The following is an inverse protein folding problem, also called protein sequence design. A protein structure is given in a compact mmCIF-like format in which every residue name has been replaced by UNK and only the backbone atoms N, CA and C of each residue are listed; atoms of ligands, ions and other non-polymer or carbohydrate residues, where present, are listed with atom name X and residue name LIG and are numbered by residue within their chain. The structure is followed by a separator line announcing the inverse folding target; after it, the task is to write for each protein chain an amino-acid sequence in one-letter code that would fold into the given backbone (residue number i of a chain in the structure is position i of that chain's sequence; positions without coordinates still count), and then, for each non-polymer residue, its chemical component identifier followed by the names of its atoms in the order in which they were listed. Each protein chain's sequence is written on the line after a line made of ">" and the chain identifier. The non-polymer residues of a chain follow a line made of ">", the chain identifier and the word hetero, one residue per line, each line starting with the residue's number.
data_IF_324620473709
#
_entry.id   IF_324620473709
#
_cell.length_a   1.000
_cell.length_b   1.000
_cell.length_c   1.000
_cell.angle_alpha   90.00
_cell.angle_beta   90.00
_cell.angle_gamma   90.00
#
_symmetry.space_group_name_H-M   'P 1'
#
loop_
_entity.id
_entity.type
_entity.pdbx_description
1 polymer ?
#
# COMPACT_ATOMS: atom_id res chain seq x y z
N UNK A 1 -32.99 -9.41 -78.00
CA UNK A 1 -31.94 -9.76 -77.08
C UNK A 1 -32.44 -9.23 -76.07
N UNK A 2 -32.52 -10.58 -74.84
CA UNK A 2 -32.95 -10.09 -73.52
C UNK A 2 -31.76 -10.24 -72.74
N UNK A 3 -31.66 -8.94 -72.02
CA UNK A 3 -30.81 -8.87 -70.75
C UNK A 3 -30.93 -9.55 -69.16
N UNK A 4 -30.40 -10.79 -68.83
CA UNK A 4 -30.58 -11.06 -67.99
C UNK A 4 -29.94 -10.24 -66.69
N UNK A 5 -30.57 -9.52 -65.67
CA UNK A 5 -30.66 -9.08 -64.15
C UNK A 5 -30.23 -9.83 -63.32
N UNK A 6 -28.78 -10.53 -63.17
CA UNK A 6 -28.20 -11.54 -61.84
C UNK A 6 -28.08 -10.41 -60.57
N UNK A 7 -29.15 -10.40 -59.53
CA UNK A 7 -28.88 -10.07 -58.50
C UNK A 7 -28.35 -10.96 -57.50
N UNK A 8 -27.11 -10.68 -57.05
CA UNK A 8 -26.23 -11.39 -56.04
C UNK A 8 -27.04 -11.07 -55.18
N UNK A 9 -27.59 -11.68 -54.03
CA UNK A 9 -27.91 -11.59 -52.73
C UNK A 9 -26.58 -11.82 -51.62
N UNK A 10 -25.71 -10.74 -51.44
CA UNK A 10 -24.72 -11.04 -50.30
C UNK A 10 -25.35 -11.18 -48.91
N UNK A 11 -25.51 -12.49 -48.21
CA UNK A 11 -25.74 -12.46 -47.07
C UNK A 11 -25.13 -12.66 -46.20
N UNK A 12 -24.62 -11.45 -45.13
CA UNK A 12 -23.97 -11.03 -44.19
C UNK A 12 -24.29 -11.87 -43.25
N UNK A 13 -23.77 -13.00 -42.84
CA UNK A 13 -23.68 -13.73 -41.48
C UNK A 13 -23.08 -12.94 -40.34
N UNK A 14 -23.63 -12.76 -39.20
CA UNK A 14 -23.24 -11.78 -38.53
C UNK A 14 -22.63 -12.71 -37.29
N UNK A 15 -21.07 -12.47 -37.62
CA UNK A 15 -20.13 -13.55 -36.86
C UNK A 15 -20.35 -12.16 -35.09
N UNK A 16 -21.16 -12.95 -34.39
CA UNK A 16 -21.07 -12.94 -33.01
C UNK A 16 -19.34 -13.32 -32.37
N UNK A 17 -18.83 -12.66 -32.73
CA UNK A 17 -17.28 -12.47 -31.16
C UNK A 17 -17.74 -12.47 -29.88
N UNK A 18 -17.79 -13.68 -29.56
CA UNK A 18 -17.93 -13.67 -28.02
C UNK A 18 -16.86 -13.52 -27.71
N UNK A 19 -17.34 -12.56 -26.97
CA UNK A 19 -16.43 -11.93 -26.19
C UNK A 19 -15.69 -13.20 -25.14
N UNK A 20 -14.46 -13.08 -25.05
CA UNK A 20 -14.28 -14.60 -24.09
C UNK A 20 -14.10 -13.51 -22.78
N UNK A 21 -14.80 -14.38 -21.67
CA UNK A 21 -15.44 -13.87 -20.67
C UNK A 21 -14.04 -13.99 -19.56
N UNK A 22 -13.54 -12.92 -19.02
CA UNK A 22 -12.56 -12.71 -17.86
C UNK A 22 -12.17 -14.13 -17.54
N UNK A 23 -11.11 -14.98 -17.28
CA UNK A 23 -10.67 -16.16 -16.79
C UNK A 23 -10.76 -15.77 -15.10
N UNK A 24 -10.46 -15.06 -14.90
CA UNK A 24 -11.10 -14.10 -13.13
C UNK A 24 -12.07 -14.49 -13.02
N UNK A 25 -13.23 -13.51 -13.95
CA UNK A 25 -14.66 -13.73 -13.57
C UNK A 25 -15.30 -15.12 -13.81
N UNK A 26 -14.49 -16.05 -14.33
CA UNK A 26 -15.53 -17.18 -14.75
C UNK A 26 -14.87 -18.02 -13.43
N UNK A 27 -13.72 -17.57 -12.67
CA UNK A 27 -13.54 -18.81 -11.52
C UNK A 27 -14.08 -18.28 -10.65
N UNK A 28 -14.32 -16.58 -10.68
CA UNK A 28 -15.17 -16.63 -9.00
C UNK A 28 -16.78 -17.19 -9.57
N UNK A 29 -17.31 -16.95 -10.64
CA UNK A 29 -18.06 -17.73 -10.77
C UNK A 29 -18.91 -18.65 -10.66
N UNK A 30 -17.82 -19.62 -10.86
CA UNK A 30 -17.80 -21.22 -10.97
C UNK A 30 -17.64 -21.34 -9.24
N UNK A 31 -16.77 -20.77 -8.47
CA UNK A 31 -16.53 -21.32 -7.89
C UNK A 31 -17.51 -20.63 -6.53
N UNK A 32 -17.96 -19.95 -7.24
CA UNK A 32 -19.29 -19.16 -5.82
C UNK A 32 -19.52 -20.19 -5.13
N UNK A 33 -20.03 -21.30 -5.02
CA UNK A 33 -20.83 -22.28 -3.52
C UNK A 33 -19.70 -22.59 -2.85
N UNK A 34 -18.06 -22.53 -3.55
CA UNK A 34 -17.04 -22.47 -2.46
C UNK A 34 -16.52 -21.32 -1.28
N UNK A 35 -17.36 -20.43 -2.17
CA UNK A 35 -16.90 -18.87 -1.52
C UNK A 35 -18.00 -18.40 -0.64
N UNK A 36 -17.41 -17.49 0.29
CA UNK A 36 -18.90 -17.17 1.70
C UNK A 36 -19.32 -16.44 1.35
N UNK A 37 -20.24 -15.39 2.09
CA UNK A 37 -21.23 -14.43 1.64
C UNK A 37 -20.47 -13.53 0.46
N UNK A 38 -19.51 -13.00 0.69
CA UNK A 38 -19.45 -12.24 -0.42
C UNK A 38 -19.08 -12.54 -1.57
N UNK A 39 -19.20 -13.86 -2.18
CA UNK A 39 -19.40 -14.12 -3.62
C UNK A 39 -20.85 -14.38 -3.90
N UNK A 40 -21.62 -14.18 -2.79
CA UNK A 40 -23.21 -14.75 -2.80
C UNK A 40 -23.38 -13.32 -3.63
N UNK A 41 -23.15 -11.75 -3.00
CA UNK A 41 -23.41 -10.49 -2.99
C UNK A 41 -22.36 -9.43 -2.92
N UNK A 42 -21.56 -10.32 -4.29
CA UNK A 42 -20.50 -9.32 -4.49
C UNK A 42 -20.55 -7.62 -4.34
N UNK A 43 -21.77 -7.25 -4.87
CA UNK A 43 -22.06 -5.66 -5.18
C UNK A 43 -22.26 -5.06 -3.69
N UNK A 44 -22.75 -6.22 -2.65
CA UNK A 44 -23.36 -5.66 -0.89
C UNK A 44 -22.07 -5.56 -0.44
N UNK A 45 -21.05 -6.12 -0.62
CA UNK A 45 -19.63 -5.87 0.40
C UNK A 45 -18.56 -5.47 -0.76
N UNK A 46 -18.99 -4.57 -1.68
CA UNK A 46 -17.90 -3.99 -2.35
C UNK A 46 -16.33 -4.78 -2.75
N UNK A 47 -16.41 -5.94 -3.42
CA UNK A 47 -15.32 -6.82 -3.27
C UNK A 47 -14.49 -6.59 -4.52
N UNK A 48 -13.23 -5.98 -4.66
CA UNK A 48 -12.81 -5.62 -5.66
C UNK A 48 -11.49 -6.33 -5.64
N UNK A 49 -11.12 -7.23 -6.52
CA UNK A 49 -9.92 -7.90 -7.34
C UNK A 49 -9.13 -7.53 -8.34
N UNK A 50 -8.25 -7.33 -8.37
CA UNK A 50 -7.11 -7.31 -9.17
C UNK A 50 -6.03 -8.64 -9.02
N UNK A 51 -5.86 -9.49 -10.24
CA UNK A 51 -5.26 -10.23 -10.40
C UNK A 51 -3.89 -10.07 -11.35
N UNK A 52 -2.89 -9.95 -11.28
CA UNK A 52 -2.19 -9.66 -12.65
C UNK A 52 -0.79 -11.03 -12.40
N UNK A 53 -1.26 -11.95 -13.50
CA UNK A 53 0.01 -13.19 -14.02
C UNK A 53 0.83 -12.35 -14.57
N UNK A 54 1.55 -12.99 -14.06
CA UNK A 54 3.10 -12.60 -15.15
C UNK A 54 4.01 -14.40 -15.49
N UNK A 55 4.03 -14.06 -16.88
CA UNK A 55 4.50 -14.57 -17.98
C UNK A 55 5.79 -13.82 -17.91
N UNK A 56 6.72 -15.50 -18.30
CA UNK A 56 7.95 -15.13 -18.51
C UNK A 56 8.25 -15.53 -20.34
N UNK A 57 9.21 -14.60 -21.04
CA UNK A 57 9.54 -15.52 -22.24
C UNK A 57 10.95 -16.22 -21.70
N UNK A 58 11.34 -17.20 -23.12
CA UNK A 58 12.32 -17.67 -22.92
C UNK A 58 13.75 -16.92 -22.41
N UNK A 59 13.82 -16.21 -22.86
CA UNK A 59 14.86 -14.95 -22.13
C UNK A 59 14.45 -14.20 -20.67
N UNK A 60 13.25 -14.85 -20.06
CA UNK A 60 13.39 -14.51 -18.87
C UNK A 60 12.28 -13.17 -18.44
N UNK A 61 12.38 -12.49 -19.89
CA UNK A 61 11.37 -11.03 -20.04
C UNK A 61 10.01 -11.04 -19.19
N UNK A 62 9.36 -10.69 -18.55
CA UNK A 62 8.07 -10.57 -17.68
C UNK A 62 7.16 -10.39 -18.77
N UNK A 63 5.90 -10.86 -19.13
CA UNK A 63 4.62 -10.17 -19.98
C UNK A 63 4.14 -10.01 -18.66
N UNK A 64 3.11 -9.22 -18.47
CA UNK A 64 1.46 -8.61 -17.59
C UNK A 64 0.94 -9.04 -17.68
N UNK A 65 -0.33 -9.48 -17.48
CA UNK A 65 -1.97 -9.51 -18.03
C UNK A 65 -2.54 -9.83 -16.56
N UNK A 66 -3.15 -8.61 -17.12
CA UNK A 66 -4.29 -7.71 -15.59
C UNK A 66 -5.39 -8.36 -15.93
N UNK A 67 -6.20 -8.59 -15.10
CA UNK A 67 -7.54 -9.36 -14.58
C UNK A 67 -7.99 -8.49 -13.38
N UNK A 68 -9.10 -8.41 -13.65
CA UNK A 68 -10.22 -7.70 -12.56
C UNK A 68 -11.52 -7.84 -12.41
N UNK A 69 -11.96 -8.32 -11.33
CA UNK A 69 -12.92 -8.42 -10.67
C UNK A 69 -14.25 -7.49 -9.61
N UNK A 70 -15.40 -6.45 -10.33
CA UNK A 70 -15.46 -5.39 -9.37
C UNK A 70 -15.11 -4.26 -8.90
N UNK A 71 -13.78 -4.30 -10.17
CA UNK A 71 -13.02 -2.83 -9.79
C UNK A 71 -13.55 -1.77 -10.20
N UNK A 72 -13.93 -0.74 -8.67
CA UNK A 72 -14.03 0.59 -9.49
C UNK A 72 -13.18 1.63 -8.99
N UNK A 73 -12.74 2.14 -10.12
CA UNK A 73 -11.71 3.02 -10.33
C UNK A 73 -12.18 4.50 -9.53
N UNK A 74 -11.22 4.87 -8.29
CA UNK A 74 -11.46 6.12 -7.99
C UNK A 74 -12.71 5.76 -6.25
N UNK A 75 -13.37 4.48 -6.41
CA UNK A 75 -13.89 4.38 -4.86
C UNK A 75 -12.84 3.94 -3.52
N UNK A 76 -13.19 4.95 -2.57
CA UNK A 76 -12.35 4.45 -1.22
C UNK A 76 -12.00 3.00 -0.89
N UNK A 77 -11.04 2.98 -0.63
CA UNK A 77 -10.79 1.22 -0.27
C UNK A 77 -9.96 1.61 1.28
N UNK A 78 -10.22 1.33 2.35
CA UNK A 78 -9.78 0.96 3.28
C UNK A 78 -8.32 0.35 3.79
N UNK A 79 -7.41 0.86 3.55
CA UNK A 79 -6.05 -0.10 3.03
C UNK A 79 -5.63 -1.09 4.39
N UNK A 80 -6.41 -0.48 5.84
CA UNK A 80 -5.94 -1.28 6.30
C UNK A 80 -4.30 -1.91 6.88
N UNK A 81 -3.50 -2.90 7.43
CA UNK A 81 -2.10 -3.17 7.79
C UNK A 81 -1.85 -3.05 5.89
N UNK A 82 -2.12 -2.80 4.97
CA UNK A 82 -1.50 -2.93 3.54
C UNK A 82 -1.01 -1.69 3.48
N UNK A 83 -0.98 -0.99 4.22
CA UNK A 83 0.13 0.23 3.84
C UNK A 83 1.57 0.16 5.12
N UNK A 84 1.28 -1.25 5.36
CA UNK A 84 2.87 -1.63 6.07
C UNK A 84 4.15 -2.10 5.42
N UNK A 85 3.66 -2.48 3.98
CA UNK A 85 4.26 -2.93 3.12
C UNK A 85 5.45 -1.75 1.74
N UNK A 86 4.58 -0.41 1.51
CA UNK A 86 5.10 0.72 1.13
C UNK A 86 5.81 1.37 1.62
N UNK A 87 5.45 1.12 3.31
CA UNK A 87 6.25 2.13 4.28
C UNK A 87 7.57 0.95 4.43
N UNK A 88 7.63 0.06 4.39
CA UNK A 88 9.00 -0.83 4.89
C UNK A 88 10.01 -1.11 3.63
N UNK A 89 9.57 -0.64 2.46
CA UNK A 89 10.05 -0.53 1.18
C UNK A 89 10.58 0.67 1.20
N UNK A 90 10.03 2.06 1.33
CA UNK A 90 10.68 3.27 1.47
C UNK A 90 11.25 3.50 2.41
N UNK A 91 11.35 2.68 3.22
CA UNK A 91 12.29 3.11 4.46
C UNK A 91 13.87 2.46 4.33
N UNK A 92 13.69 1.57 3.72
CA UNK A 92 14.96 0.74 3.01
C UNK A 92 15.42 2.09 1.79
N UNK A 93 14.74 2.30 0.79
CA UNK A 93 14.63 2.93 0.18
C UNK A 93 15.55 4.17 0.78
N UNK A 94 14.74 5.45 1.23
CA UNK A 94 15.21 6.58 2.21
C UNK A 94 16.56 5.92 2.72
N UNK A 95 17.07 4.55 3.34
CA UNK A 95 18.75 4.97 3.93
C UNK A 95 19.45 4.61 2.88
N UNK A 96 19.14 3.93 1.62
CA UNK A 96 19.63 3.87 0.63
C UNK A 96 20.06 5.38 0.02
N UNK A 97 19.37 6.25 -0.15
CA UNK A 97 19.25 7.14 -0.38
C UNK A 97 20.79 7.98 0.15
N UNK A 98 20.67 8.05 1.73
CA UNK A 98 21.45 9.25 2.53
C UNK A 98 22.46 8.69 1.87
N UNK A 99 23.41 7.80 1.34
CA UNK A 99 24.79 7.50 1.03
C UNK A 99 25.54 7.82 1.93
N UNK A 100 25.27 7.47 3.02
CA UNK A 100 26.06 7.34 4.55
C UNK A 100 26.95 5.97 4.20
N UNK A 101 28.26 6.45 4.57
CA UNK A 101 29.40 5.43 4.73
C UNK A 101 29.32 4.74 6.18
N UNK A 102 29.13 3.55 6.06
CA UNK A 102 28.57 2.81 7.49
C UNK A 102 27.61 2.32 8.03
N UNK A 103 26.04 3.78 7.21
CA UNK A 103 24.95 3.25 7.48
C UNK A 103 24.51 2.45 6.81
N UNK A 104 23.72 0.97 7.64
CA UNK A 104 22.67 0.32 6.61
C UNK A 104 21.56 -0.22 7.60
N UNK A 105 21.11 -0.96 7.30
CA UNK A 105 19.61 -1.68 7.46
C UNK A 105 19.46 -2.20 9.29
N UNK A 106 21.26 -2.38 9.39
CA UNK A 106 21.03 -2.94 10.80
C UNK A 106 21.66 -2.23 11.74
N UNK A 107 22.22 -0.54 11.35
CA UNK A 107 22.68 -0.10 12.24
C UNK A 107 21.45 0.45 13.26
N UNK A 108 21.52 0.45 14.40
CA UNK A 108 20.83 0.55 15.58
C UNK A 108 20.05 2.16 15.37
N UNK A 109 18.54 2.43 15.15
CA UNK A 109 17.91 3.60 15.06
C UNK A 109 17.17 3.91 16.94
N UNK A 110 16.78 4.87 16.65
CA UNK A 110 16.36 5.48 17.70
C UNK A 110 15.41 6.34 17.05
N UNK A 111 14.40 6.49 17.93
CA UNK A 111 13.21 7.31 17.89
C UNK A 111 13.12 7.92 19.38
N UNK A 112 12.99 9.40 19.11
CA UNK A 112 13.08 10.40 20.24
C UNK A 112 11.61 10.65 20.49
N UNK A 113 11.48 12.31 21.18
CA UNK A 113 10.13 12.61 21.32
C UNK A 113 10.35 13.99 21.63
N UNK A 114 9.44 15.10 21.08
CA UNK A 114 9.82 16.25 20.81
C UNK A 114 8.28 17.08 21.66
N UNK A 115 6.78 16.41 21.22
CA UNK A 115 5.41 16.93 21.66
C UNK A 115 5.20 15.84 21.90
N UNK A 116 4.22 15.68 22.83
CA UNK A 116 2.93 15.11 23.07
C UNK A 116 2.33 14.78 21.78
N UNK A 117 1.90 13.82 21.24
CA UNK A 117 1.70 11.96 21.79
C UNK A 117 3.05 11.61 21.88
N UNK A 118 4.09 12.10 21.05
CA UNK A 118 5.15 11.49 20.81
C UNK A 118 5.75 10.50 21.80
N UNK A 119 5.92 9.10 21.59
CA UNK A 119 6.56 7.91 22.15
C UNK A 119 8.21 7.92 22.03
N UNK A 120 9.48 8.06 22.79
CA UNK A 120 10.44 7.46 22.40
C UNK A 120 10.50 6.28 22.67
N UNK A 121 11.36 5.43 21.98
CA UNK A 121 12.13 3.99 21.24
C UNK A 121 13.46 3.97 21.27
N UNK A 122 14.26 3.75 22.76
CA UNK A 122 15.35 3.51 22.47
C UNK A 122 16.01 2.11 22.54
N UNK A 123 15.05 1.43 23.08
CA UNK A 123 15.25 -0.42 23.28
C UNK A 123 13.80 -1.16 22.74
N UNK A 124 14.14 -1.99 21.87
CA UNK A 124 13.25 -3.12 21.91
C UNK A 124 13.52 -4.57 22.20
N UNK A 125 12.63 -4.89 23.23
CA UNK A 125 13.09 -6.16 23.81
C UNK A 125 13.29 -7.41 22.55
N UNK A 126 12.28 -7.23 21.36
CA UNK A 126 12.49 -7.90 20.51
C UNK A 126 12.94 -7.95 19.67
N UNK A 127 14.22 -6.89 19.54
CA UNK A 127 15.08 -6.79 19.01
C UNK A 127 16.62 -7.66 19.45
N UNK A 128 17.52 -7.90 18.55
CA UNK A 128 18.73 -8.24 18.85
C UNK A 128 19.36 -7.16 19.45
N UNK A 129 20.21 -7.53 20.77
CA UNK A 129 20.72 -6.83 21.71
C UNK A 129 20.08 -6.09 22.15
N UNK A 130 18.40 -6.11 21.92
CA UNK A 130 17.51 -4.65 22.25
C UNK A 130 17.51 -3.68 21.41
N UNK A 131 18.61 -3.76 20.48
CA UNK A 131 18.62 -2.20 19.54
C UNK A 131 18.05 -2.51 18.28
N UNK A 132 16.71 -1.86 18.65
CA UNK A 132 15.90 -1.90 16.73
C UNK A 132 16.86 -1.24 15.89
N UNK A 133 16.22 -1.59 14.93
CA UNK A 133 16.96 -1.28 13.68
C UNK A 133 16.06 -0.98 12.49
N UNK A 134 15.97 -0.60 11.66
CA UNK A 134 14.74 -0.97 10.04
C UNK A 134 14.61 -1.87 9.19
N UNK A 135 15.73 -3.25 9.62
CA UNK A 135 15.84 -4.55 9.57
C UNK A 135 15.19 -5.43 10.41
N UNK A 136 14.99 -4.24 11.70
CA UNK A 136 14.43 -5.53 12.77
C UNK A 136 12.45 -5.09 12.33
N UNK A 137 12.18 -3.52 12.16
CA UNK A 137 11.31 -3.25 11.76
C UNK A 137 10.43 -3.56 10.91
N UNK A 138 10.99 -3.66 9.89
CA UNK A 138 10.77 -4.76 8.37
C UNK A 138 10.71 -6.48 8.78
N UNK A 139 11.23 -6.56 9.47
CA UNK A 139 10.74 -8.07 9.94
C UNK A 139 9.30 -7.90 10.87
N UNK A 140 9.33 -7.48 11.89
CA UNK A 140 8.11 -7.54 12.78
C UNK A 140 6.69 -7.02 11.43
N UNK A 141 6.92 -6.19 10.76
CA UNK A 141 5.90 -6.08 10.01
C UNK A 141 5.35 -7.24 9.01
N UNK A 142 6.22 -7.82 8.70
CA UNK A 142 6.06 -9.19 7.93
C UNK A 142 5.81 -10.36 8.55
N UNK A 143 6.06 -10.42 9.39
CA UNK A 143 6.38 -11.83 10.24
C UNK A 143 4.89 -11.34 11.23
N UNK A 144 4.32 -10.36 11.89
CA UNK A 144 3.24 -10.37 12.88
C UNK A 144 2.19 -9.02 12.42
N UNK A 145 2.61 -8.51 11.26
CA UNK A 145 1.99 -7.51 10.76
C UNK A 145 2.18 -6.25 11.82
N UNK A 146 3.31 -5.95 12.66
CA UNK A 146 2.88 -5.07 13.70
C UNK A 146 2.67 -3.58 13.65
N UNK A 147 2.23 -3.30 14.71
CA UNK A 147 1.89 -1.68 14.28
C UNK A 147 2.48 -0.80 14.75
N UNK A 148 3.51 -1.18 15.92
CA UNK A 148 4.59 -0.24 16.45
C UNK A 148 5.97 -0.42 15.29
N UNK A 149 6.23 -1.37 14.62
CA UNK A 149 6.83 -1.35 13.80
C UNK A 149 6.80 -0.44 11.90
N UNK A 150 5.27 -0.15 12.28
CA UNK A 150 5.15 0.52 10.80
C UNK A 150 5.09 1.88 11.49
N UNK A 151 4.66 2.24 12.91
CA UNK A 151 4.47 3.81 13.12
C UNK A 151 6.63 3.83 13.45
N UNK A 152 6.92 3.52 13.68
CA UNK A 152 8.53 3.50 13.92
C UNK A 152 9.15 4.19 12.27
N UNK A 153 9.01 3.40 11.28
CA UNK A 153 9.06 3.54 9.81
C UNK A 153 8.28 4.70 9.71
N UNK A 154 7.32 4.72 9.83
CA UNK A 154 6.02 5.76 9.02
C UNK A 154 7.05 7.31 9.88
N UNK A 155 7.27 6.94 11.57
CA UNK A 155 7.91 8.39 11.84
C UNK A 155 9.26 8.48 11.22
N UNK A 156 10.40 8.21 10.31
CA UNK A 156 11.50 7.36 10.27
C UNK A 156 11.37 8.56 8.24
N UNK A 157 10.02 8.06 8.39
CA UNK A 157 9.98 8.37 6.57
C UNK A 157 9.49 10.53 6.77
N UNK A 158 8.34 10.18 7.39
CA UNK A 158 8.00 11.39 7.81
C UNK A 158 6.55 11.16 6.56
N UNK A 159 5.65 11.95 6.50
CA UNK A 159 3.87 11.96 5.83
C UNK A 159 4.88 12.55 4.67
N UNK A 160 5.12 13.91 4.37
CA UNK A 160 5.14 14.38 3.12
C UNK A 160 6.86 13.34 2.20
N UNK A 161 7.58 12.71 2.66
CA UNK A 161 8.46 12.31 1.68
C UNK A 161 7.68 10.81 1.42
N UNK A 162 7.39 10.28 2.37
CA UNK A 162 6.30 8.70 2.13
C UNK A 162 5.47 8.88 0.86
N UNK A 163 4.64 10.02 0.85
CA UNK A 163 3.38 10.49 -0.01
C UNK A 163 4.30 10.64 -1.36
N UNK A 164 5.26 11.76 -1.29
CA UNK A 164 5.96 12.30 -2.69
C UNK A 164 6.55 11.09 -3.30
N UNK A 165 7.64 10.02 -2.47
CA UNK A 165 7.91 8.99 -3.13
C UNK A 165 7.12 7.95 -3.91
N UNK A 166 5.79 7.72 -3.05
CA UNK A 166 4.97 6.77 -4.15
C UNK A 166 4.22 7.68 -5.13
N UNK A 167 3.75 8.64 -4.99
CA UNK A 167 3.25 9.55 -6.31
C UNK A 167 4.70 8.94 -7.26
N UNK A 168 5.62 9.63 -7.03
CA UNK A 168 6.91 9.38 -7.98
C UNK A 168 6.95 8.19 -8.40
N UNK A 169 6.65 7.03 -7.86
CA UNK A 169 6.50 5.79 -8.76
C UNK A 169 5.16 5.31 -9.03
N UNK A 170 4.27 6.36 -9.43
CA UNK A 170 2.67 6.26 -10.07
C UNK A 170 1.92 6.06 -9.38
N UNK A 171 1.98 5.52 -7.91
CA UNK A 171 0.86 6.00 -6.88
C UNK A 171 -0.02 7.11 -6.79
N UNK A 172 -0.57 7.28 -7.13
CA UNK A 172 -1.10 8.76 -6.85
C UNK A 172 -2.52 8.76 -6.29
N UNK A 173 -2.99 7.24 -6.51
CA UNK A 173 -4.68 7.32 -5.76
C UNK A 173 -3.99 6.71 -4.03
N UNK A 174 -3.25 6.89 -3.67
CA UNK A 174 -2.93 5.63 -2.41
C UNK A 174 -2.22 7.17 -1.40
N UNK A 175 -1.77 7.36 -0.39
CA UNK A 175 -1.54 8.30 0.92
C UNK A 175 -1.14 6.93 2.23
N UNK A 176 -0.49 7.86 2.36
CA UNK A 176 0.15 7.17 4.03
C UNK A 176 -0.23 8.75 5.01
N UNK A 177 -1.04 8.84 5.82
CA UNK A 177 -1.80 9.94 6.51
C UNK A 177 -1.70 9.53 8.06
N UNK A 178 -1.16 8.20 8.71
CA UNK A 178 -1.10 8.21 10.32
C UNK A 178 -0.93 6.98 10.73
N UNK A 179 -0.30 6.72 11.85
CA UNK A 179 0.04 5.92 12.79
C UNK A 179 -0.79 5.04 13.01
N UNK A 180 -0.80 3.50 13.34
CA UNK A 180 -2.19 2.37 13.39
C UNK A 180 -2.28 2.37 14.92
N UNK A 181 -3.26 2.04 15.68
CA UNK A 181 -3.45 1.60 17.09
C UNK A 181 -3.05 2.66 17.77
N UNK A 182 -3.18 4.15 17.06
CA UNK A 182 -2.39 5.30 17.78
C UNK A 182 -3.39 6.54 17.97
N UNK A 183 -4.55 5.98 18.60
CA UNK A 183 -5.62 6.96 19.56
C UNK A 183 -5.38 8.03 19.88
N UNK A 184 -4.08 8.56 20.48
CA UNK A 184 -3.33 9.94 21.17
C UNK A 184 -3.26 10.56 19.71
N UNK A 185 -3.16 10.12 19.02
CA UNK A 185 -2.94 11.11 17.24
C UNK A 185 -4.08 11.48 16.83
N UNK A 186 -3.98 12.18 16.72
CA UNK A 186 -5.35 13.48 15.57
C UNK A 186 -4.63 13.58 14.43
N UNK A 187 -5.69 14.41 13.48
CA UNK A 187 -5.12 14.38 12.04
C UNK A 187 -4.00 15.35 12.33
N UNK A 188 -3.88 16.53 13.02
CA UNK A 188 -2.60 17.22 12.95
C UNK A 188 -1.30 17.08 14.00
N UNK A 189 -1.40 16.16 14.80
CA UNK A 189 -0.10 15.35 15.58
C UNK A 189 0.45 14.70 14.62
N UNK A 190 -0.46 13.33 13.89
CA UNK A 190 -0.11 12.75 12.87
C UNK A 190 1.12 13.61 11.67
N UNK A 191 0.87 14.53 11.45
CA UNK A 191 1.88 15.47 11.07
C UNK A 191 2.80 15.82 10.85
N UNK A 192 3.39 15.49 12.59
CA UNK A 192 4.28 15.52 13.72
C UNK A 192 5.04 14.26 13.48
N UNK A 193 6.25 14.02 13.06
CA UNK A 193 6.65 12.65 13.46
C UNK A 193 7.77 12.98 14.35
N UNK A 194 8.43 11.72 15.27
CA UNK A 194 9.46 11.90 15.69
C UNK A 194 10.56 12.39 15.79
N UNK A 195 11.65 13.16 15.94
CA UNK A 195 13.15 12.81 15.67
C UNK A 195 13.37 11.24 15.65
N UNK A 196 14.60 10.82 14.77
CA UNK A 196 14.95 9.74 14.61
C UNK A 196 16.97 9.81 14.15
N UNK A 197 17.25 9.06 14.70
CA UNK A 197 19.01 8.89 14.90
C UNK A 197 19.45 7.45 14.53
N UNK A 198 20.22 7.33 13.77
CA UNK A 198 20.90 6.10 13.92
C UNK A 198 22.38 5.87 14.21
N UNK A 199 22.79 5.31 14.73
CA UNK A 199 23.99 4.97 15.84
C UNK A 199 24.63 4.00 15.57
N UNK A 200 26.25 3.85 15.90
CA UNK A 200 26.57 2.70 16.27
C UNK A 200 27.71 2.88 17.35
N UNK A 201 27.78 2.82 18.46
CA UNK A 201 28.82 2.64 19.29
C UNK A 201 28.65 3.99 19.93
N UNK A 202 29.69 4.90 19.74
CA UNK A 202 29.66 6.45 20.04
C UNK A 202 29.77 7.48 18.53
N UNK A 203 29.14 6.45 17.59
CA UNK A 203 29.19 6.90 16.42
C UNK A 203 27.94 7.09 15.99
N UNK A 204 27.49 8.48 15.62
CA UNK A 204 26.14 9.18 14.95
C UNK A 204 26.59 9.28 13.14
N UNK A 205 25.77 8.09 13.04
CA UNK A 205 25.77 8.33 11.60
C UNK A 205 24.51 9.25 10.99
N UNK A 206 23.22 8.78 11.35
CA UNK A 206 22.49 9.68 10.95
C UNK A 206 21.56 10.66 12.17
N UNK A 207 21.07 11.99 11.69
CA UNK A 207 19.98 12.43 12.99
C UNK A 207 19.17 13.03 11.72
N UNK A 208 17.76 12.81 12.06
CA UNK A 208 16.62 13.90 12.10
C UNK A 208 16.09 14.61 12.88
N UNK A 209 15.67 15.53 13.40
CA UNK A 209 14.93 16.49 14.48
C UNK A 209 13.29 15.78 13.90
N UNK A 210 12.47 16.86 14.78
CA UNK A 210 11.32 16.42 14.57
C UNK A 210 10.61 17.10 12.90
N UNK A 211 9.71 16.47 12.31
CA UNK A 211 9.18 16.46 11.13
C UNK A 211 8.19 17.25 10.70
N UNK A 212 7.98 17.87 10.48
CA UNK A 212 6.30 18.41 10.01
C UNK A 212 6.21 18.39 8.79
N UNK A 213 4.75 17.95 8.33
CA UNK A 213 4.79 17.66 7.01
C UNK A 213 3.25 19.02 6.77
N UNK A 214 4.12 19.56 5.68
CA UNK A 214 2.97 20.43 5.31
C UNK A 214 1.74 20.31 3.99
N UNK A 215 2.86 18.66 2.90
CA UNK A 215 1.82 18.57 2.06
C UNK A 215 0.63 17.89 2.33
N UNK A 216 -0.11 18.96 1.54
CA UNK A 216 -1.76 18.02 1.41
C UNK A 216 -2.22 17.19 0.69
N UNK A 217 -2.11 16.01 0.50
CA UNK A 217 -2.22 14.55 0.04
C UNK A 217 -3.60 14.46 -0.35
N UNK A 218 -4.45 15.49 -0.73
CA UNK A 218 -5.76 15.50 -1.25
C UNK A 218 -6.15 13.95 -2.41
N UNK A 219 -6.97 13.30 -2.35
CA UNK A 219 -7.89 12.23 -3.11
C UNK A 219 -8.75 12.65 -3.84
N UNK A 220 -9.22 12.18 -4.56
CA UNK A 220 -10.50 13.01 -5.14
C UNK A 220 -10.89 11.65 -5.27
N UNK A 221 -11.51 10.74 -4.31
CA UNK A 221 -12.19 9.63 -3.77
C UNK A 221 -14.08 10.04 -4.30
N UNK A 222 -14.74 9.43 -4.35
CA UNK A 222 -16.05 8.50 -4.05
C UNK A 222 -15.99 7.41 -3.14
N UNK A 223 -17.31 7.55 -2.27
CA UNK A 223 -17.88 6.74 -1.10
C UNK A 223 -16.88 6.65 -0.04
N UNK A 224 -16.17 7.59 0.60
CA UNK A 224 -15.07 7.89 1.64
C UNK A 224 -16.30 7.77 2.62
N UNK A 225 -17.82 7.79 3.09
CA UNK A 225 -18.56 7.80 3.70
C UNK A 225 -18.92 6.67 4.22
N UNK A 226 -18.13 5.98 4.95
CA UNK A 226 -17.95 4.22 5.29
C UNK A 226 -19.13 3.89 7.14
N UNK A 227 -20.16 3.06 7.11
CA UNK A 227 -20.72 3.04 8.16
C UNK A 227 -21.33 4.03 9.19
N UNK A 228 -21.29 3.41 10.51
CA UNK A 228 -21.90 4.41 11.34
C UNK A 228 -20.99 3.94 12.91
N UNK A 229 -19.99 5.06 12.82
CA UNK A 229 -18.90 5.01 13.82
C UNK A 229 -19.36 5.16 15.33
N UNK A 230 -18.93 4.12 16.32
CA UNK A 230 -19.71 4.43 17.47
C UNK A 230 -18.49 4.62 18.63
N UNK A 231 -18.17 5.92 19.58
CA UNK A 231 -16.99 6.26 20.59
C UNK A 231 -17.46 5.23 21.57
N UNK A 232 -16.59 4.54 22.17
CA UNK A 232 -17.10 4.14 23.56
C UNK A 232 -16.36 5.10 24.37
N UNK A 233 -16.78 5.85 24.82
CA UNK A 233 -16.36 6.83 26.30
C UNK A 233 -16.92 5.48 27.45
N UNK A 234 -15.86 5.56 27.94
CA UNK A 234 -15.24 4.78 28.91
C UNK A 234 -15.04 6.09 30.13
#
# INVERSE_FOLDING_TARGET
>A
MRKFITTIAIILFPFALSAQIDPLVQLIREGKSNFGAWAQDPEHYEIQVIYTQVDRDEQGKPKFRTYTYGLQEGSYFYPASTVKMPAALLALEKLNELRILGLDKWTPMRTGAVSPPQTPVMVDSTAEQLLPSVAHYVRKIFLVSDNDAYNRLYEFLGQEYANRKLQEKGYTDTRLLHRLSAPEFDTVSNRYTNPVSFYRFDTLFYHQGEVHSRAEHQLKLANELRGRGYVNTA
#
